data_IF_729144903924
#
_entry.id   IF_729144903924
#
_cell.length_a   1.000
_cell.length_b   1.000
_cell.length_c   1.000
_cell.angle_alpha   90.00
_cell.angle_beta   90.00
_cell.angle_gamma   90.00
#
_symmetry.space_group_name_H-M   'P 1'
#
loop_
_entity.id
_entity.type
_entity.pdbx_description
1 polymer ?
#
# COMPACT_ATOMS: atom_id res chain seq x y z
N UNK A 1 -56.88 65.00 41.81
CA UNK A 1 -57.08 64.03 41.88
C UNK A 1 -56.28 63.25 39.99
N UNK A 2 -55.36 62.92 39.47
CA UNK A 2 -54.59 62.68 38.64
C UNK A 2 -54.11 61.15 38.71
N UNK A 3 -55.40 60.42 38.05
CA UNK A 3 -54.75 58.98 37.65
C UNK A 3 -53.70 59.06 37.13
N UNK A 4 -52.62 57.81 37.45
CA UNK A 4 -51.20 57.29 37.59
C UNK A 4 -51.80 55.91 36.32
N UNK A 5 -51.54 55.88 35.20
CA UNK A 5 -51.29 55.07 34.09
C UNK A 5 -50.00 53.86 34.59
N UNK A 6 -50.08 52.70 35.21
CA UNK A 6 -49.40 51.82 35.11
C UNK A 6 -48.86 51.51 33.78
N UNK A 7 -47.45 51.56 33.10
CA UNK A 7 -47.02 50.59 31.54
C UNK A 7 -46.46 49.19 32.44
N UNK A 8 -46.87 48.53 31.67
CA UNK A 8 -46.31 47.29 32.21
C UNK A 8 -45.32 47.05 30.87
N UNK A 9 -44.18 46.88 30.97
CA UNK A 9 -43.36 46.66 30.21
C UNK A 9 -43.34 44.60 29.29
N UNK A 10 -44.17 44.35 28.32
CA UNK A 10 -43.84 43.26 28.03
C UNK A 10 -42.59 42.61 27.91
N UNK A 11 -42.10 41.67 28.52
CA UNK A 11 -40.65 40.97 28.35
C UNK A 11 -40.75 40.16 27.71
N UNK A 12 -40.35 40.08 26.59
CA UNK A 12 -40.28 39.51 24.65
C UNK A 12 -38.54 38.37 25.11
N UNK A 13 -39.46 37.07 25.52
CA UNK A 13 -38.57 36.44 25.47
C UNK A 13 -38.29 35.93 24.40
N UNK A 14 -36.79 36.29 23.56
CA UNK A 14 -36.30 35.60 22.87
C UNK A 14 -35.54 34.15 23.22
N UNK A 15 -36.17 33.41 22.88
CA UNK A 15 -35.65 31.89 22.57
C UNK A 15 -34.61 31.54 21.17
N UNK A 16 -33.66 31.69 22.40
CA UNK A 16 -32.38 31.74 20.96
C UNK A 16 -32.51 30.33 21.02
N UNK A 17 -33.11 29.13 19.79
CA UNK A 17 -32.55 28.20 19.18
C UNK A 17 -30.86 27.83 18.86
N UNK A 18 -29.99 27.96 20.08
CA UNK A 18 -28.91 27.49 19.93
C UNK A 18 -28.42 25.75 19.25
N UNK A 19 -28.66 26.24 17.78
CA UNK A 19 -28.55 25.06 16.80
C UNK A 19 -27.11 24.33 17.45
N UNK A 20 -27.26 23.35 18.32
CA UNK A 20 -26.30 22.28 19.15
C UNK A 20 -25.78 21.40 17.36
N UNK A 21 -25.11 22.32 17.17
CA UNK A 21 -23.76 21.82 16.11
C UNK A 21 -23.25 20.47 16.83
N UNK A 22 -24.14 18.77 16.40
CA UNK A 22 -23.45 17.78 17.58
C UNK A 22 -21.84 17.88 16.31
N UNK A 23 -20.80 18.42 17.15
CA UNK A 23 -19.88 17.76 16.71
C UNK A 23 -19.53 16.49 16.90
N UNK A 24 -20.05 15.70 15.55
CA UNK A 24 -19.72 14.50 15.36
C UNK A 24 -17.86 14.10 15.35
N UNK A 25 -17.69 13.03 16.18
CA UNK A 25 -16.60 12.86 17.12
C UNK A 25 -15.70 12.23 15.96
N UNK A 26 -14.53 12.88 15.35
CA UNK A 26 -13.51 12.32 14.55
C UNK A 26 -13.02 11.28 14.76
N UNK A 27 -13.36 10.03 13.45
CA UNK A 27 -13.54 9.09 13.26
C UNK A 27 -11.32 8.89 12.62
N UNK A 28 -10.76 8.14 14.14
CA UNK A 28 -9.40 8.24 13.62
C UNK A 28 -9.21 6.38 13.64
N UNK A 29 -8.34 6.45 12.49
CA UNK A 29 -8.21 5.06 11.33
C UNK A 29 -6.80 4.48 12.25
N UNK A 30 -5.58 4.17 12.16
CA UNK A 30 -4.49 3.42 12.18
C UNK A 30 -4.07 2.86 10.80
N UNK A 31 -3.38 3.73 10.06
CA UNK A 31 -2.70 2.84 8.63
C UNK A 31 -1.38 2.30 8.80
N UNK A 32 -1.26 1.01 8.72
CA UNK A 32 0.09 0.85 8.66
C UNK A 32 0.55 0.43 6.96
N UNK A 33 1.93 0.81 6.87
CA UNK A 33 2.27 1.23 5.25
C UNK A 33 3.31 0.33 5.38
N UNK A 34 4.31 0.86 5.23
CA UNK A 34 6.39 0.15 5.03
C UNK A 34 7.14 0.94 5.35
N UNK A 35 8.12 1.13 4.85
CA UNK A 35 9.54 1.92 5.33
C UNK A 35 8.82 3.61 4.55
N UNK A 36 9.23 4.44 5.29
CA UNK A 36 9.79 5.94 4.42
C UNK A 36 10.32 6.01 3.55
N UNK A 37 10.54 6.69 2.53
CA UNK A 37 11.19 6.49 1.07
C UNK A 37 10.81 5.11 0.06
N UNK A 38 10.03 4.45 0.60
CA UNK A 38 9.07 3.57 -0.79
C UNK A 38 7.88 4.12 -0.91
N UNK A 39 7.73 3.51 -1.95
CA UNK A 39 5.93 4.22 -2.67
C UNK A 39 4.92 4.14 -1.86
N UNK A 40 4.90 2.57 -1.38
CA UNK A 40 3.72 2.63 -0.56
C UNK A 40 3.66 3.47 1.15
N UNK A 41 4.95 3.92 1.35
CA UNK A 41 4.65 4.78 2.57
C UNK A 41 3.98 6.45 1.81
N UNK A 42 4.94 6.54 0.78
CA UNK A 42 4.11 7.80 0.17
C UNK A 42 2.58 7.59 -0.78
N UNK A 43 2.38 6.53 -1.20
CA UNK A 43 0.53 6.22 -1.21
C UNK A 43 0.07 5.81 0.32
N UNK A 44 0.45 5.58 0.97
CA UNK A 44 -0.57 6.04 2.41
C UNK A 44 -0.39 7.53 2.69
N UNK A 45 0.51 8.38 3.04
CA UNK A 45 0.51 9.78 2.80
C UNK A 45 -0.71 10.41 2.11
N UNK A 46 -0.82 9.91 0.70
CA UNK A 46 -1.31 10.34 -0.70
C UNK A 46 -3.37 10.15 0.25
N UNK A 47 -3.04 8.77 0.54
CA UNK A 47 -4.27 8.54 0.98
C UNK A 47 -4.90 9.09 2.12
N UNK A 48 -3.89 9.19 3.01
CA UNK A 48 -4.90 9.69 4.44
C UNK A 48 -5.32 11.33 4.42
N UNK A 49 -4.23 11.98 3.15
CA UNK A 49 -4.30 13.55 2.30
C UNK A 49 -5.48 13.46 1.86
N UNK A 50 -6.16 12.78 0.92
CA UNK A 50 -7.77 12.14 0.37
C UNK A 50 -8.62 11.87 1.13
N UNK A 51 -8.36 11.54 2.29
CA UNK A 51 -9.25 10.70 3.04
C UNK A 51 -9.74 11.78 3.95
N UNK A 52 -8.88 12.50 4.37
CA UNK A 52 -8.90 13.50 5.27
C UNK A 52 -9.79 14.93 4.14
N UNK A 53 -9.51 15.14 3.59
CA UNK A 53 -9.83 16.13 2.54
C UNK A 53 -11.26 15.96 2.02
N UNK A 54 -11.57 14.62 1.63
CA UNK A 54 -13.15 14.05 0.88
C UNK A 54 -13.97 14.00 2.16
N UNK A 55 -13.40 14.05 3.24
CA UNK A 55 -14.67 13.30 4.52
C UNK A 55 -14.79 15.03 5.49
N UNK A 56 -13.95 15.92 4.93
CA UNK A 56 -14.42 17.32 5.76
C UNK A 56 -13.73 17.17 6.93
N UNK A 57 -12.42 16.60 7.02
CA UNK A 57 -12.13 16.03 8.60
C UNK A 57 -12.42 15.09 9.33
N UNK A 58 -13.75 14.93 9.14
CA UNK A 58 -14.74 13.92 9.97
C UNK A 58 -13.64 12.17 10.04
N UNK A 59 -12.41 11.47 9.44
CA UNK A 59 -11.80 11.00 9.07
C UNK A 59 -10.45 11.35 9.21
N UNK A 60 -9.69 10.92 9.97
CA UNK A 60 -8.15 11.16 10.06
C UNK A 60 -7.38 9.86 10.35
N UNK A 61 -6.30 9.80 9.08
CA UNK A 61 -5.57 8.75 9.37
C UNK A 61 -3.87 9.20 9.93
N UNK A 62 -3.13 8.21 10.92
CA UNK A 62 -2.86 8.16 11.37
C UNK A 62 -1.54 7.05 10.76
N UNK A 63 -0.60 7.23 9.95
CA UNK A 63 0.62 6.84 9.40
C UNK A 63 1.00 5.98 9.90
N UNK A 64 1.29 4.80 9.92
CA UNK A 64 2.66 4.27 11.01
C UNK A 64 3.85 3.38 10.05
N UNK A 65 4.76 3.45 10.18
CA UNK A 65 5.98 2.84 9.04
C UNK A 65 6.19 1.02 9.88
N UNK A 66 6.10 0.42 9.35
CA UNK A 66 7.03 -1.30 9.73
C UNK A 66 7.46 -1.46 8.23
N UNK A 67 7.72 -2.83 8.59
CA UNK A 67 8.87 -3.70 8.02
C UNK A 67 7.95 -4.07 6.38
N UNK A 68 6.93 -3.48 6.29
CA UNK A 68 6.28 -3.87 4.91
C UNK A 68 5.25 -5.01 5.01
N UNK A 69 4.82 -5.23 4.59
CA UNK A 69 3.14 -6.10 4.13
C UNK A 69 3.49 -7.50 4.99
N UNK A 70 4.77 -7.73 5.14
CA UNK A 70 4.53 -9.73 6.16
C UNK A 70 4.33 -9.13 7.39
N UNK A 71 5.05 -7.75 7.96
CA UNK A 71 4.67 -7.27 9.57
C UNK A 71 3.08 -6.29 9.82
N UNK A 72 2.50 -6.31 8.39
CA UNK A 72 1.20 -5.49 8.24
C UNK A 72 0.01 -6.93 9.08
N UNK A 73 0.54 -7.67 8.17
CA UNK A 73 -0.38 -8.89 8.50
C UNK A 73 -0.10 -9.65 9.83
N UNK A 74 1.09 -9.89 9.97
CA UNK A 74 0.92 -10.35 11.52
C UNK A 74 0.54 -9.33 12.99
N UNK A 75 0.55 -8.12 12.57
CA UNK A 75 0.21 -7.28 13.24
C UNK A 75 -1.87 -7.07 13.48
N UNK A 76 -2.38 -7.87 12.08
CA UNK A 76 -3.56 -7.39 12.28
C UNK A 76 -4.22 -8.73 13.49
N UNK A 77 -3.62 -9.64 13.45
CA UNK A 77 -3.82 -10.50 14.83
C UNK A 77 -3.63 -10.18 16.30
N UNK A 78 -2.87 -8.75 16.30
CA UNK A 78 -2.95 -8.20 17.94
C UNK A 78 -3.59 -6.63 17.80
N UNK A 79 -4.02 -5.82 16.93
CA UNK A 79 -4.50 -4.90 16.56
C UNK A 79 -6.05 -4.72 16.90
N UNK A 80 -6.99 -3.79 17.52
CA UNK A 80 -8.22 -3.06 17.40
C UNK A 80 -8.25 -2.64 16.89
N UNK A 81 -10.09 -2.07 16.78
CA UNK A 81 -10.52 -0.88 16.09
C UNK A 81 -9.69 -0.92 15.05
N UNK A 82 -10.04 0.49 14.50
CA UNK A 82 -10.04 0.86 12.93
C UNK A 82 -8.23 1.16 12.51
N UNK A 83 -8.22 -0.48 12.18
CA UNK A 83 -6.70 -0.53 12.24
C UNK A 83 -6.60 -1.04 10.22
N UNK A 84 -6.16 0.11 9.70
CA UNK A 84 -5.97 -0.28 7.78
C UNK A 84 -4.56 -0.98 7.47
N UNK A 85 -4.18 -1.68 7.01
CA UNK A 85 -3.04 -2.00 6.62
C UNK A 85 -2.79 -2.26 4.93
N UNK A 86 -1.99 -2.32 4.21
CA UNK A 86 -1.49 -2.82 2.82
C UNK A 86 -0.62 -4.15 2.77
N UNK A 87 -1.18 -5.10 1.62
CA UNK A 87 -0.47 -6.06 1.47
C UNK A 87 -0.48 -6.96 0.02
N UNK A 88 0.11 -7.36 -0.63
CA UNK A 88 -0.57 -8.69 -1.35
C UNK A 88 -1.48 -9.55 -0.66
N UNK A 89 -2.93 -9.86 -1.51
CA UNK A 89 -3.35 -11.19 -1.13
C UNK A 89 -2.94 -12.13 -0.95
N UNK A 90 -1.48 -12.61 -1.58
CA UNK A 90 -1.01 -13.57 -1.25
C UNK A 90 -0.17 -13.99 -0.02
N UNK A 91 -0.07 -13.02 0.86
CA UNK A 91 0.48 -12.84 2.25
C UNK A 91 -1.15 -13.04 3.17
N UNK A 92 -1.89 -12.61 3.04
CA UNK A 92 -3.38 -12.70 3.20
C UNK A 92 -3.77 -14.09 3.65
N UNK A 93 -3.96 -15.15 2.34
CA UNK A 93 -3.93 -16.19 2.25
C UNK A 93 -2.89 -17.05 3.20
N UNK A 94 -1.48 -16.80 3.01
CA UNK A 94 -0.83 -17.37 3.48
C UNK A 94 -0.41 -17.27 4.95
N UNK A 95 -1.30 -16.29 5.62
CA UNK A 95 -1.34 -15.95 7.21
C UNK A 95 -2.85 -16.71 7.65
N UNK A 96 -4.00 -17.39 6.64
CA UNK A 96 -5.09 -18.01 7.19
C UNK A 96 -4.85 -19.15 7.12
N UNK A 97 -3.87 -19.75 5.85
CA UNK A 97 -3.33 -20.92 6.00
C UNK A 97 -2.23 -21.30 7.02
N UNK A 98 -1.68 -20.18 7.74
CA UNK A 98 -0.59 -20.78 8.60
C UNK A 98 0.64 -20.84 8.06
N UNK A 99 0.90 -20.51 6.60
CA UNK A 99 1.71 -20.77 5.68
C UNK A 99 3.15 -20.07 5.68
N UNK A 100 4.82 -20.18 5.28
CA UNK A 100 5.51 -19.36 4.97
C UNK A 100 5.58 -18.37 6.56
N UNK A 101 5.95 -17.17 6.17
CA UNK A 101 6.46 -16.28 7.25
C UNK A 101 5.31 -16.47 8.72
N UNK A 102 4.05 -17.29 8.30
CA UNK A 102 3.00 -17.41 9.60
C UNK A 102 3.62 -18.56 10.09
N UNK A 103 4.11 -19.62 9.67
CA UNK A 103 4.34 -20.74 10.17
C UNK A 103 4.42 -20.87 11.49
N UNK A 104 5.27 -20.01 12.04
CA UNK A 104 5.83 -19.97 13.53
C UNK A 104 4.30 -19.11 14.11
N UNK A 105 3.62 -18.74 13.89
CA UNK A 105 2.75 -17.49 14.32
C UNK A 105 1.59 -17.74 14.43
N UNK A 106 0.68 -18.81 14.12
CA UNK A 106 -0.44 -19.14 13.58
C UNK A 106 -1.19 -18.54 14.33
N UNK A 107 -2.43 -18.14 13.65
CA UNK A 107 -3.57 -17.17 14.64
C UNK A 107 -4.71 -17.59 14.34
N UNK A 108 -5.91 -17.65 14.70
CA UNK A 108 -7.46 -17.54 13.90
C UNK A 108 -7.78 -16.21 13.84
N UNK A 109 -7.51 -15.05 14.40
CA UNK A 109 -7.94 -13.93 14.17
C UNK A 109 -7.49 -13.64 12.46
N UNK A 110 -6.23 -14.17 11.91
CA UNK A 110 -6.61 -13.81 10.28
C UNK A 110 -7.64 -14.25 9.59
N UNK A 111 -8.61 -14.78 9.96
CA UNK A 111 -9.23 -15.26 9.17
C UNK A 111 -10.37 -14.16 9.53
N UNK A 112 -10.28 -12.95 10.67
CA UNK A 112 -11.40 -11.84 10.48
C UNK A 112 -10.70 -11.06 9.91
N UNK A 113 -9.43 -11.20 8.84
CA UNK A 113 -9.31 -10.01 7.54
C UNK A 113 -10.26 -9.70 6.71
N UNK A 114 -10.53 -8.58 6.31
CA UNK A 114 -11.37 -8.04 5.48
C UNK A 114 -10.73 -6.99 4.36
N UNK A 115 -10.92 -7.07 3.62
CA UNK A 115 -10.79 -6.31 2.12
C UNK A 115 -11.27 -4.80 2.14
N UNK A 116 -11.08 -4.25 1.88
CA UNK A 116 -11.65 -2.29 1.94
C UNK A 116 -11.48 -1.95 0.39
N UNK A 117 -10.39 -1.87 0.07
CA UNK A 117 -10.48 -1.48 -1.69
C UNK A 117 -8.86 -1.79 -2.14
N UNK A 118 -8.67 -2.10 -3.78
CA UNK A 118 -7.01 -1.94 -3.99
C UNK A 118 -6.58 -0.81 -4.11
N UNK A 119 -5.27 -0.65 -4.34
CA UNK A 119 -4.49 0.27 -4.58
C UNK A 119 -3.40 -0.17 -5.30
N UNK A 120 -2.44 1.02 -5.97
CA UNK A 120 -1.80 0.72 -7.01
C UNK A 120 -1.00 -0.71 -6.89
N UNK A 121 -0.95 -1.65 -7.55
CA UNK A 121 0.19 -3.08 -8.25
C UNK A 121 1.50 -2.57 -7.64
N UNK A 122 2.00 -3.48 -7.04
CA UNK A 122 3.68 -3.62 -6.84
C UNK A 122 4.41 -4.26 -7.77
N UNK A 123 5.45 -3.53 -8.55
CA UNK A 123 6.28 -3.87 -9.35
C UNK A 123 7.45 -4.53 -8.42
N UNK A 124 8.26 -5.50 -9.44
CA UNK A 124 9.39 -5.84 -8.72
C UNK A 124 11.06 -5.18 -9.54
N UNK A 125 11.67 -4.20 -8.65
CA UNK A 125 12.83 -3.82 -9.58
C UNK A 125 13.97 -4.47 -8.92
N UNK A 126 14.88 -5.13 -9.49
CA UNK A 126 16.17 -5.36 -9.46
C UNK A 126 16.90 -4.14 -10.29
N UNK A 127 17.92 -3.73 -9.31
CA UNK A 127 18.54 -2.41 -9.72
C UNK A 127 20.28 -2.49 -9.30
N UNK A 128 20.59 -2.13 -10.10
CA UNK A 128 22.77 -2.48 -10.35
C UNK A 128 23.02 -1.38 -10.78
N UNK A 129 24.13 -0.98 -10.20
CA UNK A 129 24.98 0.47 -10.63
C UNK A 129 25.59 -0.35 -12.40
N UNK A 130 25.20 0.72 -13.12
CA UNK A 130 25.87 0.81 -14.64
C UNK A 130 27.59 0.02 -14.55
N UNK A 131 27.96 0.33 -13.54
CA UNK A 131 29.65 0.23 -13.54
C UNK A 131 30.17 -1.33 -13.25
N UNK A 132 28.72 -2.30 -12.28
CA UNK A 132 28.77 -3.06 -11.88
C UNK A 132 29.20 -4.34 -12.97
N UNK A 133 28.93 -4.20 -14.06
CA UNK A 133 28.64 -5.28 -15.14
C UNK A 133 27.59 -6.42 -15.44
N UNK A 134 26.63 -6.08 -14.91
CA UNK A 134 25.76 -6.68 -14.68
C UNK A 134 24.57 -6.08 -15.81
N UNK A 135 24.18 -6.94 -16.69
CA UNK A 135 23.05 -6.61 -17.57
C UNK A 135 22.20 -7.68 -17.41
N UNK A 136 21.87 -8.80 -16.94
CA UNK A 136 21.18 -9.73 -16.56
C UNK A 136 21.05 -10.39 -15.32
N UNK A 137 20.27 -11.08 -14.89
CA UNK A 137 20.00 -11.78 -13.82
C UNK A 137 20.99 -12.97 -13.56
N UNK A 138 21.56 -13.56 -14.74
CA UNK A 138 22.73 -14.28 -14.78
C UNK A 138 23.91 -13.85 -14.24
N UNK A 139 24.40 -12.35 -14.13
CA UNK A 139 25.50 -11.96 -14.43
C UNK A 139 25.26 -11.50 -12.26
N UNK A 140 24.07 -11.62 -12.09
CA UNK A 140 24.19 -11.27 -10.19
C UNK A 140 24.77 -12.57 -9.34
N UNK A 141 25.25 -13.65 -10.26
CA UNK A 141 25.89 -14.70 -9.48
C UNK A 141 27.13 -14.63 -8.99
N UNK A 142 27.76 -14.60 -8.12
CA UNK A 142 28.93 -14.13 -7.08
C UNK A 142 28.60 -12.94 -6.93
N UNK A 143 27.73 -11.79 -7.01
CA UNK A 143 27.59 -10.49 -6.50
C UNK A 143 26.89 -9.91 -5.03
N UNK A 144 27.10 -8.71 -4.16
CA UNK A 144 26.26 -8.76 -3.14
C UNK A 144 25.10 -7.75 -3.66
N UNK A 145 23.94 -8.62 -3.24
CA UNK A 145 22.54 -8.21 -3.59
C UNK A 145 21.78 -8.29 -2.13
N UNK A 146 20.98 -6.81 -1.80
CA UNK A 146 20.25 -6.26 -0.86
C UNK A 146 19.32 -6.56 -1.14
N UNK A 147 18.25 -7.66 0.03
CA UNK A 147 16.91 -8.15 -0.46
C UNK A 147 15.84 -6.83 0.51
N UNK A 148 16.46 -6.59 1.15
CA UNK A 148 15.83 -5.90 2.26
C UNK A 148 15.05 -6.70 3.36
N UNK A 149 15.87 -7.17 4.44
CA UNK A 149 15.83 -8.24 5.20
C UNK A 149 13.88 -7.87 5.92
N UNK A 150 13.23 -9.07 5.84
CA UNK A 150 11.87 -8.94 7.06
C UNK A 150 11.12 -8.38 5.86
N UNK A 151 10.97 -7.72 4.85
CA UNK A 151 10.63 -7.21 3.73
C UNK A 151 9.50 -8.52 3.30
N UNK A 152 8.74 -7.56 2.54
CA UNK A 152 7.81 -8.30 1.09
C UNK A 152 8.98 -8.73 0.16
N UNK A 153 9.81 -7.28 -0.41
CA UNK A 153 10.43 -7.64 -0.87
C UNK A 153 11.87 -8.70 -0.79
N UNK A 154 11.71 -8.55 0.44
CA UNK A 154 12.95 -10.07 0.43
C UNK A 154 12.91 -11.63 0.29
N UNK A 155 11.36 -11.68 0.88
CA UNK A 155 10.63 -12.74 -0.30
C UNK A 155 10.37 -13.00 -1.08
N UNK A 156 9.86 -12.16 -2.03
CA UNK A 156 9.59 -11.84 -3.63
C UNK A 156 11.23 -12.12 -4.31
N UNK A 157 11.90 -11.05 -3.85
CA UNK A 157 13.29 -11.31 -4.35
C UNK A 157 14.29 -12.43 -4.38
N UNK A 158 13.95 -13.03 -3.10
CA UNK A 158 14.73 -14.42 -3.27
C UNK A 158 14.19 -15.57 -3.32
N UNK A 159 12.41 -15.47 -3.54
CA UNK A 159 11.88 -16.20 -4.51
C UNK A 159 12.12 -16.52 -5.98
N UNK A 160 12.22 -15.01 -6.23
CA UNK A 160 12.64 -15.04 -8.14
C UNK A 160 14.40 -15.18 -7.81
N UNK A 161 15.36 -14.76 -7.38
CA UNK A 161 16.23 -15.46 -7.41
C UNK A 161 16.48 -16.89 -7.31
N UNK A 162 15.63 -17.82 -6.72
CA UNK A 162 15.99 -19.01 -6.70
C UNK A 162 14.76 -19.53 -7.91
N UNK A 163 14.17 -19.01 -8.44
CA UNK A 163 13.56 -19.01 -9.47
C UNK A 163 14.38 -19.04 -11.02
N UNK A 164 15.31 -17.92 -10.83
CA UNK A 164 15.95 -18.22 -11.93
C UNK A 164 17.66 -18.79 -11.76
N UNK A 165 17.66 -19.84 -11.10
CA UNK A 165 18.95 -20.55 -10.53
C UNK A 165 19.86 -19.82 -9.98
N UNK A 166 19.61 -18.66 -9.26
CA UNK A 166 21.29 -17.85 -8.83
C UNK A 166 20.85 -18.69 -6.77
N UNK A 167 19.70 -18.91 -6.44
CA UNK A 167 19.87 -19.60 -4.99
C UNK A 167 21.53 -20.20 -4.73
N UNK A 168 21.73 -19.87 -3.48
CA UNK A 168 23.12 -20.14 -2.98
C UNK A 168 24.09 -19.30 -3.91
N UNK A 169 23.89 -19.02 -5.04
CA UNK A 169 24.68 -18.22 -5.81
C UNK A 169 25.21 -16.71 -5.77
N UNK A 170 24.19 -15.79 -5.26
CA UNK A 170 24.24 -14.45 -4.79
C UNK A 170 24.40 -14.62 -3.13
N UNK A 171 25.30 -13.19 -3.12
CA UNK A 171 25.74 -13.14 -1.27
C UNK A 171 24.44 -11.89 -1.28
N UNK A 172 23.63 -12.26 -0.25
CA UNK A 172 22.66 -11.31 0.85
C UNK A 172 23.34 -10.60 1.67
N UNK A 173 23.18 -9.36 1.03
CA UNK A 173 23.46 -8.34 2.36
C UNK A 173 22.72 -7.98 2.95
N UNK A 174 23.13 -8.07 4.57
CA UNK A 174 22.59 -7.76 5.67
C UNK A 174 22.08 -6.28 6.01
N UNK A 175 21.64 -5.59 5.38
CA UNK A 175 21.58 -3.99 4.86
C UNK A 175 19.78 -3.51 4.95
N UNK A 176 19.18 -2.79 5.71
CA UNK A 176 18.09 -2.30 5.60
C UNK A 176 17.66 -1.60 4.29
N UNK A 177 16.89 -1.80 3.62
CA UNK A 177 16.10 -1.30 2.48
C UNK A 177 16.50 0.04 2.12
N UNK A 178 16.06 1.00 3.29
CA UNK A 178 16.45 2.75 3.49
C UNK A 178 17.36 2.84 3.34
N UNK A 179 18.67 2.21 3.77
CA UNK A 179 20.07 2.33 3.46
C UNK A 179 20.38 1.79 1.90
N UNK A 180 19.62 1.10 1.04
CA UNK A 180 19.79 0.89 -0.50
C UNK A 180 20.97 1.52 -1.26
N UNK A 181 20.49 2.87 -1.16
CA UNK A 181 20.71 3.71 -2.36
C UNK A 181 22.38 4.43 -1.77
N UNK A 182 22.07 4.42 -0.57
CA UNK A 182 24.12 4.95 0.09
C UNK A 182 24.47 3.71 0.07
N UNK A 183 24.38 1.81 -0.07
CA UNK A 183 25.03 0.97 0.54
C UNK A 183 25.26 0.92 -1.19
N UNK A 184 24.35 1.48 -2.62
CA UNK A 184 24.94 0.81 -3.60
C UNK A 184 25.90 2.12 -4.07
N UNK A 185 25.62 3.24 -3.50
CA UNK A 185 26.92 4.10 -4.26
C UNK A 185 27.84 3.61 -3.32
N UNK A 186 28.31 3.71 -2.15
CA UNK A 186 28.91 3.37 -1.43
C UNK A 186 30.02 2.18 -2.05
N UNK A 187 29.66 1.03 -2.72
CA UNK A 187 29.68 -0.16 -3.52
C UNK A 187 29.72 -0.95 -2.26
N UNK A 188 29.20 -1.04 -1.58
CA UNK A 188 29.05 -2.51 -0.30
C UNK A 188 27.70 -3.39 -1.31
N UNK A 189 27.06 -2.91 -1.77
CA UNK A 189 26.41 -3.86 -2.48
C UNK A 189 26.59 -3.45 -4.26
N UNK A 190 26.34 -4.64 -4.69
CA UNK A 190 26.24 -4.77 -6.63
C UNK A 190 24.92 -4.09 -7.01
N UNK A 191 23.74 -4.90 -6.56
CA UNK A 191 22.72 -4.56 -6.56
C UNK A 191 21.40 -4.35 -5.74
N UNK A 192 19.86 -4.29 -5.58
CA UNK A 192 18.94 -4.18 -4.62
C UNK A 192 18.15 -4.21 -4.99
N UNK A 193 17.42 -5.24 -4.42
CA UNK A 193 15.57 -5.07 -4.79
C UNK A 193 14.48 -4.64 -3.98
N UNK A 194 13.85 -4.00 -4.87
CA UNK A 194 12.64 -3.63 -4.17
C UNK A 194 11.66 -3.99 -4.86
N UNK A 195 10.44 -4.04 -4.21
CA UNK A 195 9.12 -3.81 -4.56
C UNK A 195 8.49 -3.39 -4.19
N UNK A 196 7.95 -2.17 -5.33
CA UNK A 196 7.00 -1.16 -4.98
C UNK A 196 6.35 -0.66 -6.62
N UNK A 197 5.16 0.28 -6.52
CA UNK A 197 4.86 0.61 -7.61
C UNK A 197 5.66 1.48 -8.34
N UNK A 198 5.88 2.00 -10.03
CA UNK A 198 6.74 2.85 -10.37
C UNK A 198 5.68 3.86 -10.81
N UNK A 199 6.50 5.12 -10.92
CA UNK A 199 8.12 5.77 -10.56
C UNK A 199 8.26 5.28 -8.76
N UNK A 200 9.40 4.14 -8.32
CA UNK A 200 9.58 4.24 -7.03
C UNK A 200 10.96 5.13 -6.73
N UNK A 201 9.94 5.43 -5.28
CA UNK A 201 11.01 6.54 -4.48
C UNK A 201 12.29 6.35 -4.56
N UNK A 202 12.69 5.25 -3.92
CA UNK A 202 14.58 4.87 -3.76
C UNK A 202 15.08 4.33 -5.27
N UNK A 203 14.17 4.26 -6.36
CA UNK A 203 14.98 3.88 -7.90
C UNK A 203 15.05 4.89 -8.44
N UNK A 204 14.22 6.25 -7.84
CA UNK A 204 14.61 7.72 -8.17
C UNK A 204 16.04 8.52 -7.90
N UNK A 205 15.93 8.00 -6.83
CA UNK A 205 17.21 8.10 -5.82
C UNK A 205 18.71 7.93 -6.44
N UNK A 206 18.22 6.32 -6.54
CA UNK A 206 19.21 5.83 -7.14
C UNK A 206 20.28 6.45 -8.15
N UNK A 207 19.06 6.55 -9.28
CA UNK A 207 19.02 7.08 -10.38
C UNK A 207 19.37 8.68 -10.75
N UNK A 208 19.30 9.54 -9.89
CA UNK A 208 19.93 10.22 -9.74
C UNK A 208 20.93 10.38 -8.83
N UNK A 209 21.49 9.86 -8.18
CA UNK A 209 22.88 9.96 -7.32
C UNK A 209 23.89 8.99 -8.35
N UNK A 210 23.60 7.80 -9.37
CA UNK A 210 24.38 7.32 -10.16
C UNK A 210 23.74 6.60 -11.28
N UNK A 211 24.70 5.97 -12.04
CA UNK A 211 24.22 5.66 -12.98
C UNK A 211 23.99 4.00 -13.26
N UNK A 212 22.40 3.75 -12.95
CA UNK A 212 21.55 2.45 -12.72
C UNK A 212 21.43 1.96 -13.76
N UNK A 213 21.36 0.54 -13.81
CA UNK A 213 20.09 -0.40 -14.65
C UNK A 213 19.74 -1.34 -13.92
N UNK A 214 18.10 -0.54 -13.89
CA UNK A 214 16.74 -1.70 -13.49
C UNK A 214 17.06 -2.52 -14.57
N UNK A 215 17.28 -4.40 -13.57
CA UNK A 215 17.17 -5.33 -14.78
C UNK A 215 15.65 -5.50 -14.84
N UNK A 216 15.96 -6.09 -16.66
CA UNK A 216 14.57 -6.37 -17.40
C UNK A 216 14.49 -8.13 -17.04
N UNK A 217 13.24 -8.66 -17.21
CA UNK A 217 13.30 -9.86 -17.17
C UNK A 217 12.70 -10.24 -18.86
N UNK A 218 13.13 -11.57 -19.09
CA UNK A 218 12.67 -11.91 -20.43
C UNK A 218 11.47 -12.74 -19.95
N UNK A 219 11.16 -13.07 -20.83
CA UNK A 219 9.62 -13.73 -20.72
C UNK A 219 9.14 -15.27 -20.17
N UNK A 220 10.04 -15.82 -20.30
CA UNK A 220 10.38 -16.85 -19.68
C UNK A 220 10.46 -16.67 -18.21
N UNK A 221 11.34 -15.92 -17.81
CA UNK A 221 11.41 -15.49 -16.38
C UNK A 221 10.21 -15.01 -15.43
N UNK A 222 9.12 -14.19 -16.15
CA UNK A 222 7.90 -13.33 -16.39
C UNK A 222 7.05 -15.11 -15.61
N UNK A 223 7.11 -15.59 -16.67
CA UNK A 223 6.34 -16.67 -16.72
C UNK A 223 6.60 -18.13 -15.53
N UNK A 224 7.85 -17.60 -15.22
CA UNK A 224 8.20 -18.14 -14.13
C UNK A 224 7.95 -18.37 -12.38
N UNK A 225 7.52 -16.67 -12.52
CA UNK A 225 6.85 -16.67 -11.53
C UNK A 225 5.91 -16.46 -11.08
N UNK A 226 5.06 -17.00 -12.02
CA UNK A 226 3.19 -16.77 -11.57
C UNK A 226 2.78 -15.32 -12.00
N UNK A 227 3.51 -14.50 -11.85
CA UNK A 227 3.05 -13.00 -11.23
C UNK A 227 2.20 -12.51 -12.96
N UNK A 228 1.96 -11.53 -12.69
CA UNK A 228 1.22 -10.89 -13.73
C UNK A 228 2.10 -10.16 -14.82
N UNK A 229 2.58 -10.09 -15.65
CA UNK A 229 3.57 -9.23 -16.80
C UNK A 229 3.31 -7.94 -16.59
N UNK A 230 4.15 -6.97 -16.38
CA UNK A 230 4.44 -5.53 -16.47
C UNK A 230 5.01 -4.93 -16.95
N UNK A 231 5.41 -3.65 -17.61
CA UNK A 231 6.50 -2.76 -18.37
C UNK A 231 6.73 -1.70 -17.67
N UNK A 232 7.32 -1.41 -17.17
CA UNK A 232 7.99 0.10 -16.80
C UNK A 232 8.62 1.12 -17.77
N UNK A 233 7.77 1.60 -18.47
CA UNK A 233 8.05 2.39 -19.60
C UNK A 233 9.41 3.34 -19.80
N UNK A 234 9.71 3.18 -20.90
CA UNK A 234 11.10 3.91 -20.93
C UNK A 234 11.05 5.22 -20.58
N UNK A 235 12.07 5.88 -20.14
CA UNK A 235 12.19 7.61 -19.33
C UNK A 235 11.36 7.52 -18.13
N UNK A 236 11.49 5.89 -17.31
CA UNK A 236 10.55 6.42 -15.93
C UNK A 236 12.00 6.86 -15.07
N UNK A 237 12.53 6.40 -15.33
CA UNK A 237 14.28 7.03 -14.52
C UNK A 237 15.37 7.47 -15.16
N UNK A 238 15.80 8.20 -14.62
CA UNK A 238 17.21 8.97 -15.17
C UNK A 238 17.87 7.99 -16.12
N UNK A 239 18.79 7.87 -17.20
CA UNK A 239 19.51 7.24 -17.77
C UNK A 239 18.52 5.91 -18.55
N UNK A 240 17.17 5.27 -18.32
CA UNK A 240 16.42 4.44 -18.68
C UNK A 240 15.80 4.87 -20.24
N UNK A 241 16.72 4.15 -21.38
CA UNK A 241 15.99 4.20 -21.82
C UNK A 241 15.30 3.27 -23.11
N UNK A 242 15.37 2.28 -22.15
CA UNK A 242 14.05 1.05 -22.99
C UNK A 242 13.00 0.47 -22.19
N UNK A 243 12.10 0.56 -22.46
CA UNK A 243 10.93 -0.89 -21.63
C UNK A 243 11.52 -1.22 -20.83
N UNK A 244 11.40 -1.50 -19.74
CA UNK A 244 11.52 -2.38 -18.56
C UNK A 244 10.55 -3.86 -18.19
N UNK A 245 10.96 -4.98 -18.56
CA UNK A 245 9.79 -6.10 -19.05
C UNK A 245 10.23 -6.67 -16.61
N UNK A 246 8.87 -6.43 -16.14
CA UNK A 246 9.03 -6.85 -14.93
C UNK A 246 7.92 -7.65 -14.66
N UNK A 247 7.09 -7.91 -13.10
CA UNK A 247 6.02 -8.40 -12.87
C UNK A 247 5.11 -7.30 -11.47
N UNK A 248 4.08 -7.73 -11.71
CA UNK A 248 2.88 -6.98 -11.09
C UNK A 248 2.21 -7.77 -9.96
N UNK A 249 2.42 -7.32 -8.97
CA UNK A 249 1.61 -8.37 -8.23
C UNK A 249 0.21 -7.21 -7.53
N UNK A 250 -1.14 -7.50 -7.22
CA UNK A 250 -2.13 -7.35 -6.80
C UNK A 250 -1.45 -6.55 -4.87
N UNK A 251 -2.23 -5.33 -4.67
CA UNK A 251 -2.29 -4.93 -3.35
C UNK A 251 -3.62 -4.25 -2.79
N UNK A 252 -3.86 -4.76 -1.54
CA UNK A 252 -5.27 -4.66 -1.73
C UNK A 252 -4.95 -3.95 0.41
N UNK A 253 -5.72 -2.60 0.36
CA UNK A 253 -5.97 -2.36 1.59
C UNK A 253 -7.25 -3.11 2.59
N UNK A 254 -6.94 -3.38 3.82
CA UNK A 254 -7.13 -4.50 4.57
C UNK A 254 -7.73 -3.90 5.90
N UNK A 255 -8.25 -4.55 6.52
CA UNK A 255 -9.14 -4.38 7.81
C UNK A 255 -9.45 -5.35 8.40
N UNK A 256 -9.28 -5.21 9.74
CA UNK A 256 -10.15 -7.20 10.30
C UNK A 256 -11.85 -6.69 10.71
N UNK A 257 -12.53 -7.61 10.90
CA UNK A 257 -14.14 -7.62 11.56
C UNK A 257 -14.32 -6.93 12.45
N UNK A 258 -13.12 -6.45 13.21
CA UNK A 258 -13.50 -5.14 14.56
C UNK A 258 -13.80 -3.90 13.83
N UNK A 259 -13.58 -2.97 12.55
CA UNK A 259 -13.80 -2.17 12.17
C UNK A 259 -15.52 -1.95 11.97
N UNK A 260 -16.09 -0.78 12.48
CA UNK A 260 -18.08 -1.22 12.45
C UNK A 260 -17.81 -0.94 10.70
N UNK A 261 -19.05 -0.67 10.23
CA UNK A 261 -19.55 -1.22 8.95
C UNK A 261 -19.75 0.49 7.94
N UNK A 262 -20.04 0.88 9.23
CA UNK A 262 -20.03 2.80 8.79
C UNK A 262 -19.09 3.50 8.80
N UNK A 263 -17.64 2.86 9.65
CA UNK A 263 -16.04 3.63 9.04
C UNK A 263 -15.73 2.54 8.32
N UNK A 264 -15.84 1.45 8.00
CA UNK A 264 -15.58 0.58 6.78
C UNK A 264 -16.29 1.60 5.16
N UNK A 265 -17.39 1.92 4.98
CA UNK A 265 -18.49 2.10 3.63
C UNK A 265 -17.54 3.83 4.18
N UNK A 266 -17.56 4.64 4.95
CA UNK A 266 -16.62 6.23 4.72
C UNK A 266 -15.59 6.01 4.22
N UNK A 267 -14.88 5.21 4.81
CA UNK A 267 -13.01 4.76 4.15
C UNK A 267 -13.34 4.52 2.73
N UNK A 268 -14.40 3.26 2.30
CA UNK A 268 -14.18 3.19 1.00
C UNK A 268 -14.77 3.95 -0.13
N UNK A 269 -15.92 4.67 0.62
CA UNK A 269 -16.61 5.54 -0.21
C UNK A 269 -15.81 7.01 -0.65
N UNK A 270 -15.00 7.48 0.15
CA UNK A 270 -14.05 8.85 0.40
C UNK A 270 -13.02 8.00 -0.33
N UNK A 271 -11.98 7.00 -0.29
CA UNK A 271 -11.29 6.88 -1.21
C UNK A 271 -11.76 6.73 -2.78
N UNK A 272 -12.45 6.46 -2.96
CA UNK A 272 -13.04 6.17 -4.73
C UNK A 272 -13.31 7.87 -5.00
N UNK A 273 -13.82 8.07 -4.19
CA UNK A 273 -14.61 9.35 -4.63
C UNK A 273 -13.19 10.42 -4.66
N UNK A 274 -12.47 10.10 -3.98
CA UNK A 274 -10.81 11.33 -3.90
C UNK A 274 -9.89 10.38 -4.97
N UNK A 275 -10.20 9.46 -5.63
CA UNK A 275 -9.19 8.59 -6.62
C UNK A 275 -9.25 8.99 -7.73
N UNK A 276 -9.64 10.07 -8.47
CA UNK A 276 -9.03 10.89 -9.70
C UNK A 276 -8.17 12.23 -9.45
N UNK A 277 -8.56 12.64 -8.14
CA UNK A 277 -7.77 13.70 -7.54
C UNK A 277 -6.40 13.20 -7.43
N UNK A 278 -6.13 11.79 -6.53
CA UNK A 278 -4.90 11.20 -6.28
C UNK A 278 -3.98 10.77 -7.56
N UNK A 279 -5.15 10.59 -8.73
CA UNK A 279 -4.19 10.50 -10.35
C UNK A 279 -3.88 11.57 -10.91
N UNK A 280 -4.40 12.63 -10.49
CA UNK A 280 -3.44 13.58 -10.88
C UNK A 280 -2.36 13.99 -10.43
N UNK A 281 -2.57 14.22 -9.46
CA UNK A 281 -0.95 14.16 -8.28
C UNK A 281 0.14 13.07 -8.35
N UNK A 282 -0.38 11.77 -8.70
CA UNK A 282 0.48 10.52 -8.90
C UNK A 282 0.68 9.92 -9.87
N UNK A 283 1.13 9.39 -10.49
CA UNK A 283 0.64 8.55 -11.99
C UNK A 283 0.14 6.93 -11.61
N UNK A 284 1.10 6.51 -10.78
CA UNK A 284 0.45 5.20 -10.23
C UNK A 284 -0.99 4.97 -9.86
N UNK A 285 -1.37 6.18 -9.49
CA UNK A 285 -3.13 5.85 -9.36
C UNK A 285 -4.01 6.15 -10.31
N UNK A 286 -3.41 6.19 -11.75
CA UNK A 286 -4.08 6.38 -12.87
C UNK A 286 -4.52 4.40 -13.36
N UNK A 287 -3.26 3.53 -12.56
CA UNK A 287 -3.72 2.41 -13.25
C UNK A 287 -5.16 1.63 -12.15
N UNK A 288 -5.38 2.17 -10.81
CA UNK A 288 -6.45 1.52 -9.77
C UNK A 288 -7.41 2.17 -10.94
N UNK A 289 -8.46 0.94 -10.64
CA UNK A 289 -9.85 0.50 -11.15
C UNK A 289 -10.74 -0.49 -10.51
N UNK A 290 -11.86 -0.16 -10.50
CA UNK A 290 -12.86 -1.19 -9.44
C UNK A 290 -12.75 -2.36 -10.38
N UNK A 291 -12.59 -3.07 -11.19
CA UNK A 291 -12.19 -4.19 -12.43
C UNK A 291 -11.01 -5.05 -11.12
N UNK A 292 -9.97 -4.08 -10.70
CA UNK A 292 -9.11 -4.76 -9.48
C UNK A 292 -9.65 -5.52 -8.81
N UNK A 293 -10.95 -5.24 -7.99
CA UNK A 293 -11.41 -6.34 -7.14
C UNK A 293 -11.48 -7.45 -7.51
N UNK A 294 -12.16 -7.89 -8.90
CA UNK A 294 -11.51 -9.28 -9.42
C UNK A 294 -9.37 -9.78 -8.33
N UNK A 295 -9.22 -8.96 -8.17
CA UNK A 295 -8.07 -9.92 -7.51
C UNK A 295 -8.00 -9.72 -5.96
N UNK A 296 -9.12 -10.21 -5.22
CA UNK A 296 -9.19 -10.24 -4.07
C UNK A 296 -9.50 -11.61 -4.16
N UNK A 297 -9.63 -12.71 -3.28
CA UNK A 297 -9.72 -13.83 -3.60
C UNK A 297 -10.42 -14.76 -1.88
N UNK A 298 -10.76 -13.40 -1.05
CA UNK A 298 -11.19 -13.52 0.14
C UNK A 298 -12.51 -12.18 0.31
N UNK A 299 -12.69 -12.26 1.49
CA UNK A 299 -14.00 -11.31 1.77
C UNK A 299 -13.72 -10.20 2.23
N UNK A 300 -15.05 -9.42 1.24
CA UNK A 300 -14.34 -8.04 1.57
C UNK A 300 -15.18 -7.55 2.93
N UNK A 301 -15.01 -6.19 3.59
CA UNK A 301 -15.42 -5.68 4.99
C UNK A 301 -17.45 -5.21 3.99
N UNK A 302 -18.47 -6.05 5.16
CA UNK A 302 -19.70 -5.20 4.94
C UNK A 302 -19.73 -4.30 4.84
N UNK A 303 -19.27 -2.89 5.39
CA UNK A 303 -19.28 -1.64 4.96
C UNK A 303 -18.73 -1.05 3.52
N UNK A 304 -17.83 -1.55 3.05
CA UNK A 304 -17.00 -1.30 1.68
C UNK A 304 -18.05 -1.79 0.20
N UNK A 305 -18.46 -3.57 0.79
CA UNK A 305 -19.82 -4.34 0.04
C UNK A 305 -21.04 -3.27 -0.45
N UNK A 306 -21.21 -2.69 1.10
CA UNK A 306 -22.39 -1.86 0.99
C UNK A 306 -22.00 -0.57 -0.37
N UNK A 307 -21.20 0.01 -0.18
CA UNK A 307 -20.72 1.01 -0.96
C UNK A 307 -20.67 0.14 -2.36
N UNK A 308 -20.15 -0.72 -2.89
CA UNK A 308 -19.53 -1.04 -3.87
C UNK A 308 -20.96 -1.64 -4.89
N UNK A 309 -22.26 -2.37 -3.32
CA UNK A 309 -23.63 -2.82 -4.55
C UNK A 309 -24.29 -1.33 -5.30
N UNK A 310 -24.28 0.54 -4.14
CA UNK A 310 -24.68 1.32 -4.26
C UNK A 310 -23.93 1.81 -5.49
N UNK A 311 -22.87 1.58 -6.01
CA UNK A 311 -22.09 2.00 -7.19
C UNK A 311 -22.68 0.47 -8.67
N UNK A 312 -23.14 0.04 -8.26
CA UNK A 312 -23.33 -1.27 -9.01
C UNK A 312 -21.86 -1.71 -9.41
N UNK A 313 -20.89 -2.15 -8.62
CA UNK A 313 -19.77 -2.39 -8.95
C UNK A 313 -19.83 -3.77 -8.89
N UNK A 314 -19.56 -4.91 -9.57
CA UNK A 314 -19.59 -6.02 -9.18
C UNK A 314 -18.33 -6.95 -8.77
N UNK A 315 -19.41 -7.60 -7.87
CA UNK A 315 -18.36 -8.62 -6.91
C UNK A 315 -18.69 -9.83 -7.08
N UNK A 316 -17.62 -10.75 -6.84
CA UNK A 316 -17.64 -12.18 -6.87
C UNK A 316 -18.31 -12.51 -5.58
N UNK A 317 -18.50 -14.27 -5.67
CA UNK A 317 -19.32 -15.01 -4.55
C UNK A 317 -18.24 -14.71 -3.21
N UNK A 318 -17.52 -14.90 -3.60
CA UNK A 318 -16.31 -15.10 -2.32
C UNK A 318 -16.25 -14.04 -2.00
N UNK A 319 -16.34 -12.59 -2.38
CA UNK A 319 -16.07 -11.06 -1.81
C UNK A 319 -17.34 -10.62 -0.57
N UNK A 320 -18.58 -11.28 -0.93
CA UNK A 320 -19.64 -11.29 -0.33
C UNK A 320 -19.85 -12.00 1.24
#
# INVERSE_FOLDING_TARGET
MKKLKQIFPVLALSLSLAALSSAQAETRVTYKSAKAGTSYYQMGVEIAQAIKAGSNGQITITLEESQGSVQNVMEAASRTGNYVFTTPPSLVNAAMADKGAFEKRPSPKYKEIRALFPIPSLTMHFVTRADAGIKSFADLAGKNVLVGKGTFSANEGTKYLKLFGLDGKVKLANVELNNAVAALKNKQIDAFVTAGSFPSPNVIEAAASLPVVVLSMTDAQVTQTGAARAIIPANTYAGQKADIVTTSLPVIAYTTTQMDDKTAYALTKTYWEQRAKMAASAPWWKGVTPAMLANIPGKIHPGAVRYYKEQNIPLTAANQ
#
